data_IF_423281032713
#
_entry.id   IF_423281032713
#
_cell.length_a   1.000
_cell.length_b   1.000
_cell.length_c   1.000
_cell.angle_alpha   90.00
_cell.angle_beta   90.00
_cell.angle_gamma   90.00
#
_symmetry.space_group_name_H-M   'P 1'
#
loop_
_entity.id
_entity.type
_entity.pdbx_description
1 polymer ?
#
# COMPACT_ATOMS: atom_id res chain seq x y z
N UNK A 1 -1.59 2.92 9.56
CA UNK A 1 -1.59 2.05 7.78
C UNK A 1 -2.91 2.81 7.32
N UNK A 2 -3.01 3.34 6.21
CA UNK A 2 -4.27 3.52 5.18
C UNK A 2 -4.33 2.61 4.09
N UNK A 3 -5.53 2.17 3.77
CA UNK A 3 -5.65 1.84 2.63
C UNK A 3 -6.99 2.53 1.70
N UNK A 4 -6.12 2.75 0.25
CA UNK A 4 -6.78 3.54 -0.69
C UNK A 4 -7.11 2.74 -1.85
N UNK A 5 -8.58 2.63 -2.48
CA UNK A 5 -8.99 2.43 -3.44
C UNK A 5 -8.52 3.23 -4.65
N UNK A 6 -8.32 2.87 -6.38
CA UNK A 6 -7.80 3.03 -7.19
C UNK A 6 -8.76 4.98 -7.34
N UNK A 7 -10.23 4.52 -7.50
CA UNK A 7 -10.80 5.56 -7.08
C UNK A 7 -10.70 6.36 -6.32
N UNK A 8 -9.89 6.37 -4.91
CA UNK A 8 -9.54 7.43 -4.10
C UNK A 8 -10.38 6.81 -2.87
N UNK A 9 -11.33 6.18 -2.96
CA UNK A 9 -12.19 6.18 -1.54
C UNK A 9 -10.96 5.57 -0.26
N UNK A 10 -11.03 5.78 0.73
CA UNK A 10 -9.88 5.18 1.75
C UNK A 10 -11.20 4.19 2.45
N UNK A 11 -10.62 2.80 2.33
CA UNK A 11 -11.73 1.60 2.66
C UNK A 11 -10.85 0.66 4.10
N UNK A 12 -9.47 1.53 4.55
CA UNK A 12 -9.05 0.64 5.77
C UNK A 12 -8.16 1.74 6.27
N UNK A 13 -8.36 2.21 7.86
CA UNK A 13 -7.86 3.04 8.54
C UNK A 13 -6.96 1.74 10.02
N UNK A 14 -5.96 2.04 10.01
CA UNK A 14 -5.64 1.06 11.15
C UNK A 14 -5.39 2.24 12.43
N UNK A 15 -5.71 1.27 13.55
CA UNK A 15 -4.75 2.22 14.54
C UNK A 15 -3.41 2.75 14.92
N UNK A 16 -2.98 3.87 15.35
CA UNK A 16 -1.77 4.54 15.24
C UNK A 16 -0.94 3.53 16.04
N UNK A 17 0.47 3.34 15.84
CA UNK A 17 0.97 2.49 16.22
C UNK A 17 2.78 3.65 16.18
N UNK A 18 3.43 3.36 17.15
CA UNK A 18 5.08 3.52 17.36
C UNK A 18 5.56 3.02 16.35
N UNK A 19 6.95 3.46 17.00
CA UNK A 19 7.88 2.69 15.62
C UNK A 19 8.74 1.37 15.81
N UNK A 20 7.89 0.69 16.95
CA UNK A 20 8.05 -0.64 17.65
C UNK A 20 7.64 -1.29 16.79
N UNK A 21 6.72 -1.30 15.74
CA UNK A 21 5.60 -2.19 15.54
C UNK A 21 5.95 -2.22 13.82
N UNK A 22 6.03 -3.38 12.84
CA UNK A 22 6.68 -3.12 11.55
C UNK A 22 4.85 -3.07 10.78
N UNK A 23 5.17 -2.78 9.67
CA UNK A 23 3.70 -2.62 9.00
C UNK A 23 3.19 -4.24 8.63
N UNK A 24 4.28 -4.86 8.62
CA UNK A 24 3.61 -6.37 8.45
C UNK A 24 2.86 -6.88 9.99
N UNK A 25 3.06 -6.65 10.97
CA UNK A 25 2.66 -6.81 12.38
C UNK A 25 1.28 -6.29 12.39
N UNK A 26 1.50 -4.84 11.44
CA UNK A 26 -0.28 -4.26 11.22
C UNK A 26 -1.07 -4.93 10.28
N UNK A 27 -0.48 -5.48 9.47
CA UNK A 27 -1.46 -6.50 8.50
C UNK A 27 -1.96 -7.73 8.91
N UNK A 28 -1.00 -8.55 9.99
CA UNK A 28 -1.15 -9.33 10.52
C UNK A 28 -2.12 -9.32 11.40
N UNK A 29 -2.04 -8.29 12.31
CA UNK A 29 -3.11 -7.73 13.54
C UNK A 29 -4.45 -7.04 13.26
N UNK A 30 -4.34 -6.34 12.17
CA UNK A 30 -5.64 -5.83 12.18
C UNK A 30 -6.27 -5.87 10.72
N UNK A 31 -6.48 -6.99 10.44
CA UNK A 31 -7.85 -7.65 9.96
C UNK A 31 -7.86 -6.82 7.78
N UNK A 32 -6.93 -5.83 7.57
CA UNK A 32 -6.71 -5.65 6.41
C UNK A 32 -6.17 -6.69 5.52
N UNK A 33 -6.06 -8.18 5.70
CA UNK A 33 -6.06 -8.89 5.21
C UNK A 33 -7.56 -9.77 4.84
N UNK A 34 -8.35 -9.72 5.55
CA UNK A 34 -10.25 -9.84 5.27
C UNK A 34 -10.69 -9.12 4.33
N UNK A 35 -10.18 -7.87 3.86
CA UNK A 35 -10.57 -7.09 2.57
C UNK A 35 -10.06 -7.64 1.64
N UNK A 36 -9.01 -8.00 1.65
CA UNK A 36 -8.15 -8.73 0.32
C UNK A 36 -9.33 -10.11 -0.67
N UNK A 37 -9.33 -9.79 -1.64
CA UNK A 37 -10.54 -10.99 -2.38
C UNK A 37 -9.00 -11.78 -3.06
N UNK A 38 -9.26 -13.30 -3.42
CA UNK A 38 -8.49 -13.28 -4.81
C UNK A 38 -8.80 -12.44 -6.11
N UNK A 39 -7.48 -12.58 -7.08
CA UNK A 39 -7.37 -11.58 -7.88
C UNK A 39 -7.32 -10.24 -8.01
N UNK A 40 -7.22 -9.48 -6.76
CA UNK A 40 -7.16 -8.35 -6.25
C UNK A 40 -5.76 -7.63 -6.49
N UNK A 41 -5.27 -6.44 -6.97
CA UNK A 41 -4.10 -5.90 -6.55
C UNK A 41 -4.01 -5.06 -5.74
N UNK A 42 -2.75 -5.15 -5.64
CA UNK A 42 -2.47 -4.07 -4.16
C UNK A 42 -1.12 -3.51 -4.37
N UNK A 43 -1.02 -2.18 -4.27
CA UNK A 43 0.07 -1.03 -4.26
C UNK A 43 0.79 -1.38 -2.92
N UNK A 44 1.98 -1.40 -2.80
CA UNK A 44 2.64 -1.38 -1.54
C UNK A 44 4.27 -0.29 -1.93
N UNK A 45 4.52 0.28 -0.59
CA UNK A 45 5.55 1.27 -0.63
C UNK A 45 6.82 0.28 -0.51
N UNK A 46 7.71 0.96 -1.05
CA UNK A 46 9.40 0.25 -1.13
C UNK A 46 9.40 0.01 0.38
N UNK A 47 9.75 -1.17 0.48
CA UNK A 47 9.83 -2.02 1.75
C UNK A 47 9.12 -2.87 2.35
N UNK A 48 7.90 -2.68 1.99
CA UNK A 48 6.64 -3.26 2.68
C UNK A 48 6.72 -4.70 2.08
N UNK A 49 7.84 -5.43 1.48
CA UNK A 49 6.93 -7.14 1.22
C UNK A 49 6.64 -8.13 2.02
N UNK A 50 4.88 -8.72 1.74
CA UNK A 50 4.10 -9.24 2.53
C UNK A 50 4.05 -10.17 1.84
N UNK A 51 4.64 -10.38 0.16
CA UNK A 51 4.01 -11.47 -1.08
C UNK A 51 3.75 -12.37 -0.09
N UNK A 52 4.26 -13.07 0.75
CA UNK A 52 4.29 -14.77 1.88
C UNK A 52 3.04 -14.87 2.01
N UNK A 53 2.39 -13.26 2.71
CA UNK A 53 1.01 -13.47 3.36
C UNK A 53 -0.48 -13.34 2.39
N UNK A 54 0.11 -12.91 0.91
CA UNK A 54 -1.09 -12.54 -0.02
C UNK A 54 -1.16 -13.91 -1.05
N UNK A 55 0.18 -14.35 -1.11
CA UNK A 55 0.42 -15.89 -2.00
C UNK A 55 -0.86 -16.65 -2.00
N UNK A 56 -1.06 -16.78 -0.50
CA UNK A 56 -2.71 -17.82 0.19
C UNK A 56 -3.43 -17.09 -0.18
N UNK A 57 -4.33 -15.98 -0.78
CA UNK A 57 -5.04 -15.56 -1.09
C UNK A 57 -5.55 -15.24 -2.41
N UNK A 58 -4.58 -15.40 -3.13
CA UNK A 58 -4.19 -15.33 -4.90
C UNK A 58 -4.56 -13.55 -4.77
N UNK A 59 -3.78 -12.74 -3.95
CA UNK A 59 -4.02 -11.66 -4.35
C UNK A 59 -2.26 -10.69 -4.80
N UNK A 60 -2.26 -10.05 -5.43
CA UNK A 60 -1.20 -9.90 -6.40
C UNK A 60 -0.33 -8.44 -5.85
N UNK A 61 0.71 -8.63 -5.21
CA UNK A 61 1.66 -7.69 -4.42
C UNK A 61 1.99 -6.85 -5.66
N UNK A 62 1.81 -5.43 -5.55
CA UNK A 62 2.60 -4.74 -7.20
C UNK A 62 3.47 -4.02 -6.09
N UNK A 63 4.75 -4.19 -5.49
CA UNK A 63 5.98 -2.96 -5.17
C UNK A 63 6.85 -2.53 -5.99
N UNK A 64 6.70 -0.79 -6.07
CA UNK A 64 7.71 -0.12 -7.25
C UNK A 64 8.76 -0.72 -7.70
N UNK A 65 9.48 -1.22 -8.72
CA UNK A 65 10.60 -1.63 -9.27
C UNK A 65 12.05 -0.75 -8.50
N UNK A 66 13.03 -1.64 -8.10
CA UNK A 66 14.46 -0.69 -7.87
C UNK A 66 14.89 -0.03 -8.74
N UNK A 67 15.34 1.11 -8.97
CA UNK A 67 16.32 1.88 -9.91
C UNK A 67 17.90 0.99 -9.55
N UNK A 68 17.69 -0.23 -10.42
CA UNK A 68 18.91 -0.76 -10.67
C UNK A 68 19.01 -0.34 -12.43
N UNK A 69 20.48 -0.09 -12.36
CA UNK A 69 20.74 -0.08 -13.98
C UNK A 69 20.17 -0.95 -14.68
N UNK A 70 18.95 -0.68 -15.37
CA UNK A 70 18.32 -1.30 -16.27
C UNK A 70 18.53 -1.36 -17.50
N UNK A 71 18.96 -2.08 -18.57
CA UNK A 71 18.99 -1.87 -20.13
C UNK A 71 17.42 -1.29 -20.36
N UNK A 72 17.32 -0.38 -21.72
CA UNK A 72 16.56 0.54 -21.99
C UNK A 72 15.04 -0.50 -22.04
N UNK A 73 14.17 -0.63 -21.57
CA UNK A 73 12.84 -0.81 -21.36
C UNK A 73 12.35 -1.30 -22.36
N UNK A 74 11.72 -1.74 -23.19
CA UNK A 74 10.43 -2.17 -24.07
C UNK A 74 9.49 -1.20 -24.16
N UNK A 75 8.98 -1.23 -25.22
CA UNK A 75 7.81 -0.62 -25.18
C UNK A 75 6.65 -0.57 -24.29
N UNK A 76 6.48 -2.45 -24.36
CA UNK A 76 5.23 -2.71 -23.65
C UNK A 76 5.47 -2.86 -21.71
N UNK A 77 6.88 -3.04 -21.71
CA UNK A 77 7.51 -2.67 -20.18
C UNK A 77 7.25 -1.01 -20.03
N UNK A 78 7.26 -0.31 -20.66
CA UNK A 78 7.21 1.31 -20.43
C UNK A 78 5.72 1.34 -20.03
N UNK A 79 4.80 0.67 -20.86
CA UNK A 79 3.12 0.78 -21.12
C UNK A 79 2.84 0.66 -19.73
N UNK A 80 3.40 -1.02 -18.96
CA UNK A 80 3.08 -1.72 -17.87
C UNK A 80 3.45 -0.40 -16.73
N UNK A 81 4.69 -0.09 -16.56
CA UNK A 81 5.44 0.90 -15.73
C UNK A 81 4.50 1.98 -15.63
N UNK A 82 3.93 2.70 -16.47
CA UNK A 82 3.23 3.60 -16.83
C UNK A 82 2.05 3.76 -15.75
N UNK A 83 1.30 2.41 -16.17
CA UNK A 83 0.08 2.38 -16.21
C UNK A 83 -0.25 2.30 -14.28
N UNK A 84 1.09 1.80 -13.38
CA UNK A 84 1.38 1.35 -12.21
C UNK A 84 1.79 2.74 -11.69
N UNK A 85 2.86 3.23 -12.57
CA UNK A 85 2.93 4.55 -12.17
C UNK A 85 1.43 5.75 -11.73
N UNK A 86 0.56 5.46 -12.80
CA UNK A 86 -0.65 6.72 -12.35
C UNK A 86 -1.52 5.93 -11.88
N UNK A 87 -1.53 5.05 -11.40
CA UNK A 87 -2.35 4.45 -10.29
C UNK A 87 -1.91 4.59 -9.12
N UNK A 88 -0.47 4.68 -8.60
CA UNK A 88 0.01 5.15 -7.97
C UNK A 88 0.17 6.81 -7.66
N UNK A 89 -0.07 7.97 -8.33
CA UNK A 89 -0.27 8.97 -7.75
C UNK A 89 -1.88 9.63 -7.56
N UNK A 90 -2.59 8.34 -7.96
CA UNK A 90 -3.76 9.24 -6.95
C UNK A 90 -3.94 8.67 -5.73
N UNK A 91 -3.42 7.59 -5.41
CA UNK A 91 -2.79 6.99 -3.59
C UNK A 91 -2.00 7.64 -3.27
N UNK A 92 -1.02 8.32 -3.95
CA UNK A 92 0.01 9.44 -3.43
C UNK A 92 -0.57 11.01 -2.71
N UNK A 93 -1.83 11.46 -4.08
CA UNK A 93 -2.16 12.18 -3.70
C UNK A 93 -3.38 12.30 -2.61
N UNK A 94 -4.00 11.39 -2.89
CA UNK A 94 -5.25 11.07 -1.31
C UNK A 94 -4.52 11.40 -0.38
N UNK A 95 -3.66 10.07 0.21
CA UNK A 95 -2.47 10.40 1.23
C UNK A 95 -2.09 11.88 1.50
N UNK A 96 -1.53 12.23 0.76
CA UNK A 96 -0.94 13.66 0.79
C UNK A 96 -1.90 14.69 1.39
N UNK A 97 -3.38 14.67 0.77
CA UNK A 97 -4.44 15.62 1.43
C UNK A 97 -4.78 15.22 2.42
N UNK A 98 -4.64 14.02 2.86
CA UNK A 98 -4.99 13.51 4.03
C UNK A 98 -4.20 14.08 5.07
N UNK A 99 -2.90 13.72 5.22
CA UNK A 99 -1.77 14.47 6.12
C UNK A 99 -2.33 16.42 6.06
N UNK A 100 -2.05 16.71 4.88
CA UNK A 100 -2.08 18.27 4.57
C UNK A 100 -3.26 18.88 5.48
N UNK A 101 -4.64 17.97 5.15
CA UNK A 101 -5.89 18.67 5.95
C UNK A 101 -6.04 18.06 7.57
N UNK A 102 -4.80 17.02 8.04
CA UNK A 102 -4.99 17.03 9.26
C UNK A 102 -7.05 15.85 9.35
N UNK A 103 -6.87 15.05 8.02
CA UNK A 103 -8.37 14.47 8.19
C UNK A 103 -8.63 13.20 9.31
N UNK A 104 -7.32 12.45 8.81
CA UNK A 104 -6.73 11.25 9.92
C UNK A 104 -6.49 11.87 11.25
N UNK A 105 -6.82 12.16 12.65
CA UNK A 105 -5.67 12.67 13.68
C UNK A 105 -6.42 11.77 15.01
N UNK A 106 -5.33 10.57 14.95
CA UNK A 106 -5.84 9.61 15.85
C UNK A 106 -4.53 10.14 17.56
N UNK A 107 -5.05 9.61 18.69
CA UNK A 107 -4.50 9.81 19.62
C UNK A 107 -4.02 8.19 20.05
N UNK A 108 -2.42 8.26 20.28
CA UNK A 108 -1.63 7.13 20.52
C UNK A 108 -2.47 6.54 21.92
N UNK A 109 -2.90 4.76 21.39
CA UNK A 109 -3.70 4.26 22.94
C UNK A 109 -2.81 4.59 23.94
N UNK A 110 -3.26 4.46 25.19
CA UNK A 110 -2.64 4.80 25.97
C UNK A 110 -2.31 3.25 26.57
N UNK A 111 -2.34 1.98 26.28
CA UNK A 111 -2.69 1.22 26.72
C UNK A 111 -1.57 0.32 26.57
N UNK A 112 -0.35 0.87 27.27
CA UNK A 112 0.76 -0.16 27.53
C UNK A 112 1.55 -0.52 28.74
#
# INVERSE_FOLDING_TARGET
>A
MVGVTEEGAITFVSDIWGGAISDRQILEKFGILDLFSEGMFVLADRGFDVSDLLENKGVHLNIPPFKKSAPQLTDEEVAKTRSIANRRIVVEDIIGLVKVNKILVQKMPQHL
#
